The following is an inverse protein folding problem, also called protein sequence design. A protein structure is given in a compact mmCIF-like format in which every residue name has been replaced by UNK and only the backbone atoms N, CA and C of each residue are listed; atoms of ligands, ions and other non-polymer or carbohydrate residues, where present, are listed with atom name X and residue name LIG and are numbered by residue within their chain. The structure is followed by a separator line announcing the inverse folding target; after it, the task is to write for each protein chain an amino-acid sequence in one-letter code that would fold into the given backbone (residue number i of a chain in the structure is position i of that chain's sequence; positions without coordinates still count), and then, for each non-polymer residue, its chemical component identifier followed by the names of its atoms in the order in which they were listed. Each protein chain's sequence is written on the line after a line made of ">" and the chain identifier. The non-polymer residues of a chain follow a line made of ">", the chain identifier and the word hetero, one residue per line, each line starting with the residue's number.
data_IF_437750731163
#
_entry.id   IF_437750731163
#
_cell.length_a   1.000
_cell.length_b   1.000
_cell.length_c   1.000
_cell.angle_alpha   90.00
_cell.angle_beta   90.00
_cell.angle_gamma   90.00
#
_symmetry.space_group_name_H-M   'P 1'
#
loop_
_entity.id
_entity.type
_entity.pdbx_description
1 polymer ?
#
# COMPACT_ATOMS: atom_id res chain seq x y z
N UNK A 1 36.78 5.60 1.57
CA UNK A 1 35.76 5.49 0.92
C UNK A 1 34.46 4.72 1.61
N UNK A 2 35.26 3.36 2.37
CA UNK A 2 34.39 2.38 2.89
C UNK A 2 33.61 2.87 4.46
N UNK A 3 34.31 4.18 4.89
CA UNK A 3 33.88 4.83 6.18
C UNK A 3 33.10 5.64 6.01
N UNK A 4 32.41 6.02 5.06
CA UNK A 4 31.30 6.51 4.43
C UNK A 4 30.06 5.68 4.56
N UNK A 5 30.23 4.82 4.54
CA UNK A 5 29.26 3.63 4.86
C UNK A 5 28.79 3.40 6.38
N UNK A 6 29.33 4.06 7.45
CA UNK A 6 29.16 3.74 8.65
C UNK A 6 27.12 4.62 8.78
N UNK A 7 26.77 5.59 8.13
CA UNK A 7 25.51 5.75 7.53
C UNK A 7 24.57 4.61 7.98
N UNK A 8 24.79 3.79 6.84
CA UNK A 8 24.07 2.33 6.68
C UNK A 8 24.45 1.69 7.90
N UNK A 9 25.25 1.39 8.80
CA UNK A 9 25.58 0.73 9.67
C UNK A 9 24.94 1.01 10.73
N UNK A 10 24.51 2.63 10.99
CA UNK A 10 23.72 3.05 12.09
C UNK A 10 22.07 2.93 11.68
N UNK A 11 21.94 3.48 10.71
CA UNK A 11 20.22 2.87 10.41
C UNK A 11 20.29 1.49 10.17
N UNK A 12 20.77 0.00 9.68
CA UNK A 12 21.11 -0.94 10.13
C UNK A 12 21.12 -1.04 11.77
N UNK A 13 21.46 -0.94 12.39
CA UNK A 13 21.69 -1.20 13.91
C UNK A 13 20.90 -0.69 14.45
N UNK A 14 20.24 0.51 14.49
CA UNK A 14 19.33 1.36 14.94
C UNK A 14 17.61 1.32 15.09
N UNK A 15 17.67 0.10 13.35
CA UNK A 15 16.22 -0.52 13.23
C UNK A 15 16.22 -1.95 13.51
N UNK A 16 17.23 -2.71 13.57
CA UNK A 16 17.21 -3.71 14.53
C UNK A 16 16.87 -3.44 15.68
N UNK A 17 18.09 -2.73 17.21
CA UNK A 17 17.43 -2.23 18.11
C UNK A 17 15.62 -1.22 18.52
N UNK A 18 14.80 -1.08 17.04
CA UNK A 18 13.86 -0.95 17.81
C UNK A 18 13.78 0.62 18.21
N UNK A 19 14.76 1.56 17.41
CA UNK A 19 15.46 3.00 17.54
C UNK A 19 14.16 3.59 17.00
N UNK A 20 13.54 4.70 16.84
CA UNK A 20 12.95 5.82 16.30
C UNK A 20 13.57 6.17 15.08
N UNK A 21 12.43 5.66 13.55
CA UNK A 21 13.50 5.90 12.79
C UNK A 21 14.05 6.87 12.19
N UNK A 22 13.06 8.25 12.61
CA UNK A 22 13.23 9.51 12.06
C UNK A 22 14.85 9.96 13.27
N UNK A 23 14.44 10.01 13.93
CA UNK A 23 15.83 10.14 15.10
C UNK A 23 17.06 9.30 13.99
N UNK A 24 17.11 7.70 14.05
CA UNK A 24 18.10 7.03 13.23
C UNK A 24 18.44 7.51 12.33
N UNK A 25 18.11 7.60 11.38
CA UNK A 25 18.51 8.48 10.04
C UNK A 25 18.89 9.67 10.11
N UNK A 26 18.47 10.65 11.00
CA UNK A 26 19.26 11.75 10.88
C UNK A 26 20.41 11.91 11.99
N UNK A 27 20.58 10.85 12.91
CA UNK A 27 21.66 10.22 13.65
C UNK A 27 22.38 10.26 12.12
N UNK A 28 22.17 9.26 11.65
CA UNK A 28 23.11 8.88 10.81
C UNK A 28 23.65 9.52 9.41
N UNK A 29 22.73 10.53 9.45
CA UNK A 29 23.35 11.76 8.44
C UNK A 29 24.26 12.68 9.05
N UNK A 30 23.98 13.20 10.35
CA UNK A 30 25.10 13.95 11.01
C UNK A 30 26.41 13.12 11.46
N UNK A 31 26.25 11.99 11.74
CA UNK A 31 27.40 11.43 11.78
C UNK A 31 28.32 10.85 9.98
N UNK A 32 27.93 10.51 9.68
CA UNK A 32 28.35 10.85 8.07
C UNK A 32 28.67 11.82 7.67
N UNK A 33 27.79 12.88 7.43
CA UNK A 33 29.00 14.16 7.71
C UNK A 33 30.18 14.77 8.40
N UNK A 34 29.89 14.23 9.65
CA UNK A 34 30.98 14.32 10.33
C UNK A 34 32.31 13.51 10.10
N UNK A 35 32.10 12.06 9.68
CA UNK A 35 33.17 11.32 9.20
C UNK A 35 33.54 11.47 7.90
N UNK A 36 32.57 12.42 6.82
CA UNK A 36 32.33 12.85 5.84
C UNK A 36 33.37 14.41 5.65
N UNK A 37 34.52 14.83 7.12
CA UNK A 37 35.05 15.80 7.63
C UNK A 37 34.20 17.37 6.85
N UNK A 38 32.69 17.29 7.24
CA UNK A 38 32.14 18.21 6.77
C UNK A 38 31.88 18.79 8.38
N UNK A 39 32.20 20.25 7.82
CA UNK A 39 31.84 21.05 9.32
C UNK A 39 30.39 21.01 9.92
N UNK A 40 30.05 21.69 10.85
CA UNK A 40 28.65 21.42 11.77
C UNK A 40 27.55 22.67 11.23
N UNK A 41 28.14 23.71 10.51
CA UNK A 41 27.66 24.39 9.50
C UNK A 41 27.47 24.02 8.30
N UNK A 42 28.13 23.04 7.39
CA UNK A 42 28.09 22.41 5.95
C UNK A 42 26.60 21.44 6.23
N UNK A 43 26.77 20.64 7.27
CA UNK A 43 25.66 19.80 7.78
C UNK A 43 24.33 20.01 7.57
N UNK A 44 24.44 21.30 8.45
CA UNK A 44 23.24 22.32 8.55
C UNK A 44 22.39 22.61 7.24
N UNK A 45 23.96 23.59 6.46
CA UNK A 45 23.35 23.64 5.21
C UNK A 45 22.51 22.98 4.36
N UNK A 46 23.35 21.57 4.23
CA UNK A 46 23.09 20.69 3.49
C UNK A 46 21.59 19.91 4.06
N UNK A 47 21.47 19.99 4.86
CA UNK A 47 20.13 19.46 5.71
C UNK A 47 18.84 20.54 5.34
N UNK A 48 19.59 21.53 5.69
CA UNK A 48 18.50 23.06 5.10
C UNK A 48 18.27 23.01 3.75
N UNK A 49 19.03 23.58 2.81
CA UNK A 49 18.95 23.32 1.45
C UNK A 49 18.47 21.99 0.64
N UNK A 50 18.42 20.67 1.27
CA UNK A 50 17.89 19.31 0.77
C UNK A 50 16.27 19.24 1.42
N UNK A 51 16.05 19.79 2.68
CA UNK A 51 14.68 20.51 2.91
C UNK A 51 14.13 21.40 2.16
N UNK A 52 14.62 22.39 2.00
CA UNK A 52 13.71 23.57 0.81
C UNK A 52 13.68 22.66 -0.64
N UNK A 53 14.75 21.94 -0.75
CA UNK A 53 14.18 21.45 -2.83
C UNK A 53 13.21 19.93 -2.61
N UNK A 54 13.37 19.23 -1.39
CA UNK A 54 12.19 18.60 -1.67
C UNK A 54 10.78 18.89 -0.50
N UNK A 55 10.73 20.15 -0.17
CA UNK A 55 9.35 20.72 0.00
C UNK A 55 8.48 20.17 -0.30
N UNK A 56 8.30 19.96 -1.68
CA UNK A 56 7.16 19.16 -2.33
C UNK A 56 6.63 17.66 -1.61
N UNK A 57 7.62 17.02 -0.62
CA UNK A 57 7.27 15.95 -0.28
C UNK A 57 6.56 16.70 1.36
N UNK A 58 6.41 17.79 1.40
CA UNK A 58 5.90 17.69 2.86
C UNK A 58 4.61 18.32 2.17
N UNK A 59 4.21 18.59 0.75
CA UNK A 59 2.64 18.50 0.74
C UNK A 59 1.82 17.44 0.84
N UNK A 60 2.59 16.32 1.16
CA UNK A 60 1.68 15.32 2.28
C UNK A 60 0.66 15.31 3.42
N UNK A 61 1.82 16.07 4.22
CA UNK A 61 0.92 16.74 5.67
C UNK A 61 -0.10 17.02 5.38
N UNK A 62 -0.41 18.44 4.33
CA UNK A 62 -1.42 19.32 4.18
C UNK A 62 -2.60 17.83 3.95
N UNK A 63 -2.21 16.72 3.19
CA UNK A 63 -3.85 15.88 2.98
C UNK A 63 -3.89 14.90 4.07
N UNK A 64 -3.71 14.76 4.93
CA UNK A 64 -3.37 14.06 6.20
C UNK A 64 -4.83 14.28 6.58
N UNK A 65 -5.23 15.66 7.26
CA UNK A 65 -6.63 16.10 7.77
C UNK A 65 -7.61 15.88 7.17
N UNK A 66 -7.43 15.78 5.79
CA UNK A 66 -8.31 15.68 4.92
C UNK A 66 -9.11 14.13 4.65
N UNK A 67 -7.77 13.33 4.61
CA UNK A 67 -7.75 11.77 4.98
C UNK A 67 -8.24 11.74 6.33
N UNK A 68 -7.45 11.77 7.16
CA UNK A 68 -8.39 11.79 8.51
C UNK A 68 -10.03 11.92 8.95
N UNK A 69 -10.27 13.53 8.24
CA UNK A 69 -11.97 13.47 8.47
C UNK A 69 -12.52 12.46 7.38
N UNK A 70 -12.25 12.16 6.43
CA UNK A 70 -13.28 11.09 5.64
C UNK A 70 -12.93 9.55 6.97
N UNK A 71 -12.04 9.45 7.31
CA UNK A 71 -11.97 8.29 8.08
C UNK A 71 -13.08 8.05 9.73
N UNK A 72 -13.01 9.42 10.04
CA UNK A 72 -13.90 9.65 10.90
C UNK A 72 -15.09 9.98 10.98
N UNK A 73 -15.67 9.90 9.50
CA UNK A 73 -16.89 10.55 9.37
C UNK A 73 -17.33 8.76 7.95
N UNK A 74 -16.98 7.74 9.01
CA UNK A 74 -17.62 6.79 8.46
C UNK A 74 -17.05 5.78 6.86
N UNK A 75 -15.93 6.41 6.32
CA UNK A 75 -15.86 6.22 4.75
C UNK A 75 -15.53 4.59 4.84
N UNK A 76 -14.70 4.14 6.22
CA UNK A 76 -14.51 2.69 6.59
C UNK A 76 -15.90 1.84 5.94
N UNK A 77 -17.13 1.86 7.07
CA UNK A 77 -18.57 1.35 7.18
C UNK A 77 -19.28 1.76 6.39
N UNK A 78 -18.66 2.76 5.27
CA UNK A 78 -19.56 2.72 3.99
C UNK A 78 -18.82 1.97 2.66
N UNK A 79 -17.68 1.85 3.21
CA UNK A 79 -17.24 0.53 1.86
C UNK A 79 -17.56 -0.71 2.48
N UNK A 80 -17.91 -1.17 4.10
CA UNK A 80 -18.04 -2.53 4.72
C UNK A 80 -19.87 -2.33 4.16
N UNK A 81 -20.30 -2.00 4.27
CA UNK A 81 -22.17 -1.52 3.75
C UNK A 81 -22.14 -2.15 2.29
N UNK A 82 -21.35 -0.95 1.47
CA UNK A 82 -21.28 -1.10 0.05
C UNK A 82 -20.81 -2.54 -0.50
N UNK A 83 -19.69 -3.42 0.43
CA UNK A 83 -19.58 -4.87 -0.05
C UNK A 83 -20.68 -5.96 0.55
N UNK A 84 -21.32 -5.47 1.91
CA UNK A 84 -22.03 -6.05 2.13
C UNK A 84 -23.58 -6.30 1.20
N UNK A 85 -23.93 -5.17 0.17
CA UNK A 85 -25.07 -5.01 -0.35
C UNK A 85 -24.73 -6.03 -1.49
N UNK A 86 -24.05 -6.64 -2.10
CA UNK A 86 -23.70 -7.30 -3.38
C UNK A 86 -24.18 -8.58 -2.71
N UNK A 87 -25.68 -8.86 -2.89
CA UNK A 87 -26.63 -10.12 -2.90
C UNK A 87 -26.09 -11.02 -4.28
N UNK A 88 -25.90 -12.45 -3.22
CA UNK A 88 -25.90 -13.81 -4.51
C UNK A 88 -24.24 -13.55 -5.37
N UNK A 89 -23.33 -12.83 -4.70
CA UNK A 89 -21.83 -12.41 -4.91
C UNK A 89 -21.57 -14.25 -5.14
N UNK A 90 -20.31 -14.51 -5.82
CA UNK A 90 -19.17 -15.82 -5.62
C UNK A 90 -18.16 -14.95 -4.54
N UNK A 91 -17.32 -16.33 -3.91
CA UNK A 91 -16.58 -15.31 -3.13
C UNK A 91 -15.16 -14.79 -4.22
N UNK A 92 -15.25 -15.29 -5.26
CA UNK A 92 -14.47 -14.64 -6.30
C UNK A 92 -14.70 -12.92 -6.65
N UNK A 93 -16.16 -13.24 -6.67
CA UNK A 93 -16.75 -11.67 -6.60
C UNK A 93 -16.31 -10.70 -5.82
N UNK A 94 -16.44 -11.20 -4.37
CA UNK A 94 -16.79 -10.28 -3.41
C UNK A 94 -15.34 -9.90 -3.04
N UNK A 95 -14.23 -10.26 -3.71
CA UNK A 95 -12.96 -10.02 -3.57
C UNK A 95 -12.50 -9.49 -5.10
N UNK A 96 -13.48 -9.17 -6.07
CA UNK A 96 -12.98 -8.51 -7.64
C UNK A 96 -13.09 -6.88 -6.67
N UNK A 97 -14.78 -7.03 -5.92
CA UNK A 97 -15.17 -5.98 -5.48
C UNK A 97 -14.56 -5.10 -4.46
N UNK A 98 -14.08 -5.78 -3.63
CA UNK A 98 -12.94 -5.18 -2.39
C UNK A 98 -11.65 -4.91 -3.46
N UNK A 99 -11.26 -5.43 -4.20
CA UNK A 99 -10.05 -5.11 -4.60
C UNK A 99 -10.30 -3.56 -5.86
N UNK A 100 -11.29 -3.38 -6.28
CA UNK A 100 -11.81 -2.02 -7.04
C UNK A 100 -12.11 -1.17 -5.99
N UNK A 101 -12.43 -1.53 -4.86
CA UNK A 101 -13.19 -0.47 -3.74
C UNK A 101 -11.08 0.18 -3.42
N UNK A 102 -10.71 -0.79 -2.90
CA UNK A 102 -9.04 -0.76 -2.62
C UNK A 102 -8.53 -0.11 -3.29
N UNK A 103 -8.19 -0.50 -4.72
CA UNK A 103 -7.10 0.21 -5.61
C UNK A 103 -8.29 1.98 -5.88
N UNK A 104 -9.30 2.08 -5.87
CA UNK A 104 -9.86 3.24 -5.87
C UNK A 104 -9.67 4.30 -4.53
N UNK A 105 -9.51 3.63 -3.33
CA UNK A 105 -9.25 4.38 -2.22
C UNK A 105 -7.80 4.52 -1.95
N UNK A 106 -6.95 3.73 -2.79
CA UNK A 106 -5.29 3.67 -2.78
C UNK A 106 -5.01 4.87 -3.81
N UNK A 107 -5.96 5.48 -5.12
CA UNK A 107 -5.58 5.90 -6.02
C UNK A 107 -5.83 7.71 -4.80
N UNK A 108 -6.91 8.10 -4.18
CA UNK A 108 -7.14 8.80 -3.40
C UNK A 108 -6.51 8.90 -2.41
N UNK A 109 -5.63 8.36 -2.08
CA UNK A 109 -4.50 8.41 -0.74
C UNK A 109 -5.71 7.61 0.62
N UNK A 110 -6.24 7.44 0.06
CA UNK A 110 -7.57 7.02 1.50
C UNK A 110 -7.20 5.92 2.12
N UNK A 111 -7.35 5.63 3.48
CA UNK A 111 -6.43 4.29 4.51
C UNK A 111 -7.60 3.80 4.29
N UNK A 112 -7.75 2.46 3.88
CA UNK A 112 -9.31 1.76 4.75
C UNK A 112 -8.80 0.81 5.77
N UNK A 113 -7.66 0.58 6.21
CA UNK A 113 -7.20 -0.64 7.05
C UNK A 113 -6.25 -1.74 5.92
N UNK A 114 -5.48 -2.43 7.13
CA UNK A 114 -4.73 -3.47 5.89
C UNK A 114 -5.65 -4.34 6.01
N UNK A 115 -4.66 -5.89 6.25
CA UNK A 115 -5.20 -7.51 6.60
C UNK A 115 -5.91 -7.52 7.81
N UNK A 116 -5.15 -6.72 9.36
CA UNK A 116 -6.09 -6.84 10.02
C UNK A 116 -7.19 -6.63 10.85
N UNK A 117 -7.11 -5.34 9.96
CA UNK A 117 -8.47 -4.36 10.12
C UNK A 117 -9.30 -4.25 9.40
N UNK A 118 -9.41 -4.64 8.02
CA UNK A 118 -10.38 -4.99 6.98
C UNK A 118 -10.43 -6.14 6.14
N UNK A 119 -9.41 -6.66 5.72
CA UNK A 119 -9.11 -7.84 5.03
C UNK A 119 -9.69 -9.03 5.96
N UNK A 120 -9.03 -9.71 6.92
CA UNK A 120 -9.22 -10.74 8.40
C UNK A 120 -10.91 -10.40 8.61
N UNK A 121 -11.22 -9.34 9.10
CA UNK A 121 -12.56 -8.91 9.97
C UNK A 121 -14.08 -9.00 8.97
N UNK A 122 -13.59 -8.57 7.78
CA UNK A 122 -15.22 -7.87 6.52
C UNK A 122 -14.51 -9.07 5.18
N UNK A 123 -13.66 -8.96 5.36
CA UNK A 123 -13.64 -9.57 3.19
C UNK A 123 -13.63 -11.16 3.26
N UNK A 124 -12.56 -11.53 4.35
CA UNK A 124 -12.93 -12.98 4.69
C UNK A 124 -13.85 -13.87 4.78
N UNK A 125 -14.65 -13.33 6.21
CA UNK A 125 -16.11 -13.82 6.23
C UNK A 125 -16.50 -13.44 5.01
N UNK A 126 -16.57 -12.28 4.67
CA UNK A 126 -17.97 -12.24 3.35
C UNK A 126 -17.60 -13.19 2.57
N UNK A 127 -16.25 -13.17 1.72
CA UNK A 127 -16.20 -14.34 0.99
C UNK A 127 -16.16 -15.97 1.20
N UNK A 128 -15.97 -16.25 2.63
CA UNK A 128 -16.15 -17.65 2.80
C UNK A 128 -17.31 -17.83 3.15
N UNK A 129 -18.52 -16.76 3.63
CA UNK A 129 -19.77 -16.86 3.45
C UNK A 129 -20.54 -16.92 2.26
N UNK A 130 -19.99 -16.47 1.01
CA UNK A 130 -20.18 -16.54 -0.07
C UNK A 130 -20.22 -17.88 -0.64
N UNK A 131 -19.24 -18.17 -0.36
CA UNK A 131 -18.26 -19.90 -0.85
C UNK A 131 -19.27 -21.23 -0.02
N UNK A 132 -19.61 -20.95 1.39
CA UNK A 132 -20.79 -21.50 1.83
C UNK A 132 -21.90 -21.56 1.45
N UNK A 133 -22.56 -20.43 0.89
CA UNK A 133 -24.04 -19.97 0.21
C UNK A 133 -23.58 -21.20 -1.01
N UNK A 134 -22.90 -21.44 -1.76
CA UNK A 134 -22.71 -21.70 -3.36
C UNK A 134 -22.72 -23.03 -2.59
N UNK A 135 -21.45 -23.69 -1.88
CA UNK A 135 -20.73 -25.09 -1.79
C UNK A 135 -21.77 -25.97 -0.69
N UNK A 136 -21.78 -25.39 0.25
CA UNK A 136 -22.30 -25.98 1.55
C UNK A 136 -21.49 -25.91 2.41
N UNK A 137 -20.59 -27.17 3.03
CA UNK A 137 -19.87 -26.64 3.79
C UNK A 137 -17.98 -26.57 3.01
N UNK A 138 -17.38 -25.84 3.62
CA UNK A 138 -16.11 -25.41 2.95
C UNK A 138 -14.77 -25.97 3.72
N UNK A 139 -13.97 -26.54 2.94
CA UNK A 139 -13.08 -27.39 3.49
C UNK A 139 -11.47 -26.42 3.46
N UNK A 140 -10.18 -26.94 4.52
CA UNK A 140 -9.29 -26.00 4.53
C UNK A 140 -8.64 -25.49 3.62
N UNK A 141 -8.67 -26.61 2.34
CA UNK A 141 -8.09 -25.77 1.22
C UNK A 141 -8.88 -25.03 0.50
N UNK A 142 -10.40 -25.05 0.67
CA UNK A 142 -10.93 -23.63 0.38
C UNK A 142 -10.83 -22.63 0.82
N UNK A 143 -10.70 -22.74 2.32
CA UNK A 143 -10.82 -21.57 3.27
C UNK A 143 -9.13 -20.71 2.83
N UNK A 144 -8.21 -21.58 2.46
CA UNK A 144 -6.84 -21.10 2.39
C UNK A 144 -6.91 -20.38 0.72
N UNK A 145 -7.73 -21.06 0.07
CA UNK A 145 -7.93 -20.32 -1.27
C UNK A 145 -8.33 -18.67 -1.14
N UNK A 146 -9.19 -18.67 -0.40
CA UNK A 146 -10.10 -17.48 -0.34
C UNK A 146 -9.31 -16.41 0.22
N UNK A 147 -8.28 -16.97 1.54
CA UNK A 147 -7.85 -16.48 2.29
C UNK A 147 -6.25 -15.46 1.55
N UNK A 148 -5.50 -16.59 0.55
CA UNK A 148 -4.84 -15.98 -0.08
C UNK A 148 -5.05 -15.39 -1.37
N UNK A 149 -6.40 -15.40 -1.93
CA UNK A 149 -7.00 -14.15 -2.63
C UNK A 149 -7.52 -12.90 -2.52
N UNK A 150 -8.38 -12.89 -1.27
CA UNK A 150 -8.24 -12.12 -0.30
C UNK A 150 -6.75 -11.02 -0.12
N UNK A 151 -6.04 -11.52 0.45
CA UNK A 151 -4.75 -10.87 0.93
C UNK A 151 -3.85 -10.84 -0.29
N UNK A 152 -4.07 -11.31 -1.21
CA UNK A 152 -3.73 -10.81 -2.62
C UNK A 152 -4.05 -9.79 -3.20
N UNK A 153 -5.39 -9.72 -3.03
CA UNK A 153 -6.59 -8.48 -3.59
C UNK A 153 -5.82 -6.97 -2.68
N UNK A 154 -5.79 -7.33 -1.83
CA UNK A 154 -5.39 -5.78 -0.58
C UNK A 154 -3.97 -5.23 -1.04
N UNK A 155 -3.34 -6.78 -1.78
CA UNK A 155 -1.59 -5.52 -1.91
C UNK A 155 -1.72 -5.64 -3.24
N UNK A 156 -2.31 -6.04 -4.01
CA UNK A 156 -2.69 -5.57 -5.24
C UNK A 156 -3.42 -4.18 -5.92
N UNK A 157 -4.37 -3.81 -4.82
CA UNK A 157 -5.35 -3.24 -5.08
C UNK A 157 -4.50 -1.89 -4.25
N UNK A 158 -3.54 -1.95 -3.53
CA UNK A 158 -2.95 -0.67 -2.19
C UNK A 158 -1.69 -0.24 -3.28
N UNK A 159 -1.12 -1.65 -3.79
CA UNK A 159 0.35 -1.25 -4.28
C UNK A 159 0.57 -1.04 -5.83
N UNK A 160 -0.37 -1.13 -6.40
CA UNK A 160 -0.55 -0.21 -7.75
C UNK A 160 -1.13 0.90 -7.91
N UNK A 161 -1.74 1.55 -7.16
CA UNK A 161 -2.57 2.29 -6.98
C UNK A 161 -2.35 3.52 -6.11
N UNK A 162 -1.42 3.36 -5.31
CA UNK A 162 -0.91 4.04 -4.37
C UNK A 162 -0.21 5.50 -4.99
N UNK A 163 0.51 5.52 -6.06
CA UNK A 163 1.28 6.18 -6.73
C UNK A 163 0.44 7.35 -7.78
N UNK A 164 -0.81 6.81 -7.70
CA UNK A 164 -1.91 8.01 -8.70
C UNK A 164 -2.30 8.92 -8.58
N UNK A 165 -2.11 9.02 -6.77
CA UNK A 165 -2.13 10.10 -6.43
C UNK A 165 -0.83 11.03 -5.94
N UNK A 166 -0.98 12.44 -6.87
CA UNK A 166 -0.17 13.02 -6.85
C UNK A 166 0.94 13.82 -5.41
N UNK A 167 0.31 13.12 -3.83
CA UNK A 167 0.82 14.22 -2.82
C UNK A 167 1.16 12.80 -2.58
N UNK A 168 0.87 11.59 -2.78
CA UNK A 168 1.31 10.51 -2.10
C UNK A 168 2.65 10.61 -2.13
N UNK A 169 3.42 9.60 -0.56
CA UNK A 169 4.94 9.38 -0.32
C UNK A 169 5.55 8.91 -1.06
N UNK A 170 4.81 7.83 -1.82
CA UNK A 170 5.58 7.31 -3.07
C UNK A 170 5.99 7.81 -4.39
N UNK A 171 4.70 8.98 -4.69
CA UNK A 171 4.95 9.65 -5.88
C UNK A 171 5.99 10.84 -5.36
N UNK A 172 5.56 11.42 -4.22
CA UNK A 172 6.95 12.64 -3.80
C UNK A 172 8.29 12.07 -3.46
N UNK A 173 8.44 10.57 -3.15
CA UNK A 173 9.67 10.31 -3.41
C UNK A 173 10.20 9.97 -4.67
N UNK A 174 9.53 9.31 -5.80
CA UNK A 174 10.14 9.41 -6.81
C UNK A 174 10.53 10.51 -7.49
N UNK A 175 9.45 11.47 -7.52
CA UNK A 175 9.69 13.17 -7.90
C UNK A 175 11.27 13.96 -7.37
N UNK A 176 11.57 13.28 -6.22
CA UNK A 176 12.91 14.22 -5.87
C UNK A 176 13.94 13.52 -6.03
N UNK A 177 13.54 11.88 -6.14
CA UNK A 177 14.94 11.07 -6.56
C UNK A 177 15.43 11.19 -7.69
N UNK A 178 14.12 11.27 -8.64
CA UNK A 178 14.48 11.96 -10.26
C UNK A 178 15.15 13.27 -10.50
N UNK A 179 14.43 14.02 -9.67
CA UNK A 179 15.11 15.63 -9.56
C UNK A 179 16.07 15.58 -8.91
N UNK A 180 16.83 14.72 -7.82
CA UNK A 180 17.81 15.11 -7.56
C UNK A 180 19.22 14.32 -8.51
N UNK A 181 18.50 13.31 -9.26
CA UNK A 181 19.47 12.69 -10.55
C UNK A 181 19.68 13.84 -12.00
N UNK A 182 19.09 14.87 -11.66
CA UNK A 182 19.02 15.83 -12.71
C UNK A 182 17.67 16.08 -13.55
N UNK A 183 16.96 14.91 -13.66
CA UNK A 183 15.09 15.10 -14.74
C UNK A 183 14.13 16.14 -14.25
N UNK A 184 14.10 16.35 -15.18
CA UNK A 184 12.53 17.16 -14.84
C UNK A 184 11.89 16.44 -15.03
N UNK A 185 11.37 16.36 -13.80
CA UNK A 185 9.96 15.45 -13.38
C UNK A 185 8.52 16.38 -12.36
N UNK A 186 7.72 15.91 -12.47
CA UNK A 186 6.68 16.42 -11.31
C UNK A 186 5.82 15.68 -10.86
N UNK A 187 5.39 16.07 -9.93
CA UNK A 187 4.09 14.71 -9.34
C UNK A 187 2.83 14.00 -10.27
N UNK A 188 2.91 15.30 -10.37
CA UNK A 188 1.67 14.89 -11.85
C UNK A 188 1.50 13.99 -13.19
N UNK A 189 2.89 14.12 -13.75
CA UNK A 189 3.10 13.33 -14.19
C UNK A 189 3.61 11.66 -13.70
N UNK A 190 4.51 12.11 -12.57
CA UNK A 190 4.12 10.20 -12.00
C UNK A 190 2.72 9.66 -11.93
N UNK A 191 2.08 10.51 -11.45
CA UNK A 191 0.82 10.24 -10.96
C UNK A 191 0.34 9.96 -12.19
N UNK A 192 0.04 10.54 -13.40
CA UNK A 192 -0.75 10.09 -14.90
C UNK A 192 0.10 8.82 -15.03
N UNK A 193 1.27 8.46 -15.54
CA UNK A 193 1.98 7.06 -15.71
C UNK A 193 1.70 5.98 -14.97
N UNK A 194 0.97 6.13 -13.44
CA UNK A 194 0.69 5.29 -12.65
C UNK A 194 -0.71 4.76 -12.70
N UNK A 195 -1.64 5.44 -13.82
CA UNK A 195 -2.81 5.35 -13.64
C UNK A 195 -3.12 4.04 -14.88
N UNK A 196 -2.59 4.23 -15.80
CA UNK A 196 -2.60 2.57 -16.62
C UNK A 196 -2.36 1.44 -16.34
N UNK A 197 -1.16 1.83 -15.06
CA UNK A 197 -0.67 0.64 -14.33
C UNK A 197 -1.85 0.06 -13.20
N UNK A 198 -2.12 1.15 -12.66
CA UNK A 198 -3.30 1.10 -11.88
C UNK A 198 -4.28 0.02 -12.62
N UNK A 199 -5.27 0.82 -13.81
CA UNK A 199 -6.33 -0.51 -14.53
C UNK A 199 -5.43 -1.48 -14.81
N UNK A 200 -4.29 -2.01 -15.34
CA UNK A 200 -4.14 -2.56 -15.75
C UNK A 200 -3.88 -4.32 -14.33
N UNK A 201 -3.83 -3.55 -13.42
CA UNK A 201 -3.84 -4.74 -12.11
C UNK A 201 -4.98 -4.74 -11.49
N UNK A 202 -6.28 -3.78 -11.82
CA UNK A 202 -7.76 -3.94 -11.52
C UNK A 202 -7.89 -5.23 -12.47
N UNK A 203 -7.60 -5.15 -14.09
CA UNK A 203 -8.28 -6.14 -14.48
C UNK A 203 -6.96 -7.75 -14.33
N UNK A 204 -6.08 -7.78 -14.36
CA UNK A 204 -5.54 -8.78 -13.79
C UNK A 204 -6.11 -8.87 -12.29
N UNK A 205 -6.51 -8.64 -11.44
CA UNK A 205 -7.11 -8.83 -10.45
C UNK A 205 -8.55 -9.97 -10.64
N UNK A 206 -9.17 -8.75 -11.58
CA UNK A 206 -10.86 -9.39 -12.05
C UNK A 206 -10.42 -10.75 -12.19
N UNK A 207 -9.48 -11.26 -13.12
CA UNK A 207 -8.93 -12.20 -14.35
C UNK A 207 -8.66 -13.34 -13.15
N UNK A 208 -7.95 -13.10 -11.94
CA UNK A 208 -7.30 -13.75 -10.82
C UNK A 208 -8.27 -14.43 -10.33
N UNK A 209 -9.02 -13.20 -9.65
CA UNK A 209 -10.05 -13.77 -8.85
C UNK A 209 -11.22 -14.56 -9.30
N UNK A 210 -11.81 -14.49 -10.74
CA UNK A 210 -12.54 -15.06 -11.61
C UNK A 210 -11.85 -16.28 -11.49
N UNK A 211 -10.65 -16.55 -11.84
CA UNK A 211 -9.93 -18.26 -11.57
C UNK A 211 -10.00 -18.84 -10.76
N UNK A 212 -9.90 -17.70 -9.47
CA UNK A 212 -10.20 -18.34 -7.88
C UNK A 212 -11.77 -18.94 -7.87
N UNK A 213 -12.92 -18.46 -8.61
CA UNK A 213 -13.97 -19.01 -7.98
C UNK A 213 -13.77 -20.54 -8.83
N UNK A 214 -13.02 -20.56 -10.13
CA UNK A 214 -13.03 -22.34 -11.03
C UNK A 214 -12.35 -23.12 -9.71
N UNK A 215 -11.12 -22.24 -9.31
CA UNK A 215 -10.56 -23.39 -8.10
C UNK A 215 -10.89 -23.61 -6.83
N UNK A 216 -12.04 -23.00 -6.63
CA UNK A 216 -13.32 -23.36 -5.47
C UNK A 216 -13.93 -24.57 -6.52
N UNK A 217 -14.65 -24.28 -7.52
CA UNK A 217 -15.26 -25.73 -8.46
C UNK A 217 -14.77 -26.45 -8.00
N UNK A 218 -13.29 -26.75 -8.32
CA UNK A 218 -12.10 -27.80 -8.71
C UNK A 218 -12.25 -28.25 -7.25
N UNK A 219 -11.72 -27.36 -6.19
CA UNK A 219 -11.74 -28.19 -4.95
C UNK A 219 -12.75 -28.88 -4.23
N UNK A 220 -14.07 -28.23 -4.46
CA UNK A 220 -15.28 -28.88 -3.75
C UNK A 220 -15.34 -30.42 -4.86
N UNK A 221 -15.16 -30.19 -5.69
CA UNK A 221 -15.24 -31.53 -6.20
C UNK A 221 -14.50 -32.50 -5.45
N UNK A 222 -13.32 -32.49 -5.68
CA UNK A 222 -12.29 -33.45 -5.11
C UNK A 222 -12.68 -33.77 -3.44
N UNK A 223 -13.12 -33.32 -2.60
CA UNK A 223 -12.99 -33.19 -1.12
C UNK A 223 -14.46 -34.34 -1.23
N UNK A 224 -15.05 -34.75 -2.37
CA UNK A 224 -16.30 -36.01 -1.92
C UNK A 224 -15.73 -36.90 -2.51
N UNK A 225 -14.37 -37.75 -2.20
CA UNK A 225 -13.48 -38.95 -2.69
C UNK A 225 -13.20 -39.38 -1.13
#
# INVERSE_FOLDING_TARGET
>A
MLIRLIGVAIVVVGLILKFDTIATVVLAGIVTGLVGNMSIMDILTTLGNSFVTQRTATLFVLTLPAIGICERYGLKEKAIDFIRSIKSATAGRVIIVYEAIRTLASAFSIRLGGHPQFVRPVVVPMAEGAAVAKYGEINEEMQDIIRGGSAGAENYGNFFAQNCFMGSSGTLLIVSTLVGLGYEVDALQIARWSIPVAVISIVLGVIRNLWLDKQLDAASKGGNK
#
